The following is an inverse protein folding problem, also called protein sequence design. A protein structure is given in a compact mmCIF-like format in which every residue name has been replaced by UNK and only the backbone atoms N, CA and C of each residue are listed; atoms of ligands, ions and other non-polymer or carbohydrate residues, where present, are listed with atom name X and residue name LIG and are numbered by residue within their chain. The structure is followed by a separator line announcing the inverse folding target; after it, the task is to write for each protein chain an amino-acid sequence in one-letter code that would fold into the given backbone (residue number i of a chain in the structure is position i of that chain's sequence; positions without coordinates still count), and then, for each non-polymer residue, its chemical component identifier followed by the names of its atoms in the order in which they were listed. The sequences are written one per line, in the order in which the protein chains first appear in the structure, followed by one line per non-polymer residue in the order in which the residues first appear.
data_IF_863750420137
#
_entry.id   IF_863750420137
#
_cell.length_a   1.000
_cell.length_b   1.000
_cell.length_c   1.000
_cell.angle_alpha   90.00
_cell.angle_beta   90.00
_cell.angle_gamma   90.00
#
_symmetry.space_group_name_H-M   'P 1'
#
loop_
_entity.id
_entity.type
_entity.pdbx_description
1 polymer ?
#
# COMPACT_ATOMS: atom_id res chain seq x y z
N UNK A 1 21.33 23.71 44.20
CA UNK A 1 20.64 22.57 44.37
C UNK A 1 20.00 22.47 42.67
N UNK A 2 21.24 21.52 41.81
CA UNK A 2 20.50 21.20 40.29
C UNK A 2 19.18 20.66 39.83
N UNK A 3 18.42 21.58 38.91
CA UNK A 3 16.97 21.19 38.69
C UNK A 3 17.07 19.75 38.43
N UNK A 4 17.47 19.50 37.54
CA UNK A 4 17.68 17.67 36.94
C UNK A 4 18.12 16.68 37.70
N UNK A 5 18.60 16.95 39.24
CA UNK A 5 18.63 15.89 40.06
C UNK A 5 17.44 15.57 40.87
N UNK A 6 16.41 16.83 41.05
CA UNK A 6 14.89 16.49 41.73
C UNK A 6 14.30 15.06 41.43
N UNK A 7 13.67 14.65 42.12
CA UNK A 7 13.32 13.00 41.71
C UNK A 7 11.82 13.20 41.11
N UNK A 8 11.08 14.61 41.60
CA UNK A 8 9.74 15.06 41.02
C UNK A 8 10.31 15.81 39.69
N UNK A 9 10.94 16.24 39.29
CA UNK A 9 11.48 16.85 37.80
C UNK A 9 11.46 15.45 36.88
N UNK A 10 11.99 14.60 37.22
CA UNK A 10 12.58 13.70 36.58
C UNK A 10 11.23 12.98 36.09
N UNK A 11 10.37 12.63 37.02
CA UNK A 11 9.30 11.93 36.62
C UNK A 11 8.49 12.66 36.03
N UNK A 12 8.25 14.64 36.26
CA UNK A 12 7.31 15.01 34.88
C UNK A 12 7.83 15.10 33.88
N UNK A 13 9.28 15.31 33.85
CA UNK A 13 9.83 14.72 32.37
C UNK A 13 9.45 13.51 31.31
N UNK A 14 9.71 12.42 32.64
CA UNK A 14 9.30 10.87 31.87
C UNK A 14 8.13 10.96 31.72
N UNK A 15 7.04 11.69 32.17
CA UNK A 15 6.13 10.98 32.30
C UNK A 15 5.72 12.40 30.46
N UNK A 16 6.24 13.20 30.39
CA UNK A 16 5.90 14.44 29.49
C UNK A 16 6.36 13.91 28.16
N UNK A 17 7.42 12.93 28.21
CA UNK A 17 8.22 12.10 27.12
C UNK A 17 7.22 10.65 26.72
N UNK A 18 6.93 10.02 27.76
CA UNK A 18 5.94 9.33 27.34
C UNK A 18 4.68 9.26 26.80
N UNK A 19 3.84 10.77 27.26
CA UNK A 19 2.62 10.97 26.44
C UNK A 19 3.40 11.25 25.34
N UNK A 20 4.47 11.91 24.82
CA UNK A 20 4.61 12.70 23.67
C UNK A 20 4.88 11.48 22.35
N UNK A 21 5.54 10.46 23.14
CA UNK A 21 5.78 9.27 22.39
C UNK A 21 4.57 8.56 22.13
N UNK A 22 3.69 8.79 22.93
CA UNK A 22 2.25 7.64 22.77
C UNK A 22 1.50 8.77 21.75
N UNK A 23 1.31 9.77 21.87
CA UNK A 23 0.65 10.88 21.15
C UNK A 23 1.25 10.96 19.59
N UNK A 24 2.32 10.98 19.48
CA UNK A 24 3.02 11.03 18.02
C UNK A 24 2.62 9.43 17.70
N UNK A 25 2.77 8.67 17.68
CA UNK A 25 2.47 7.42 17.56
C UNK A 25 1.18 6.91 17.21
N UNK A 26 0.51 7.81 17.72
CA UNK A 26 -1.09 7.76 17.60
C UNK A 26 -1.19 8.54 16.19
N UNK A 27 -0.81 9.70 15.94
CA UNK A 27 -0.99 10.97 14.72
C UNK A 27 0.14 10.38 13.74
N UNK A 28 0.78 9.91 13.53
CA UNK A 28 1.71 9.14 12.79
C UNK A 28 0.54 7.89 12.15
N UNK A 29 0.00 6.82 13.32
CA UNK A 29 -0.89 5.84 13.02
C UNK A 29 -1.84 6.33 12.12
N UNK A 30 -2.52 7.25 12.11
CA UNK A 30 -3.51 7.60 11.47
C UNK A 30 -2.91 8.14 10.03
N UNK A 31 -2.04 8.65 9.67
CA UNK A 31 -1.19 9.33 8.15
C UNK A 31 -1.10 7.76 7.70
N UNK A 32 -0.45 6.97 8.38
CA UNK A 32 0.34 5.81 7.93
C UNK A 32 -0.80 5.09 6.99
N UNK A 33 -1.88 5.15 7.58
CA UNK A 33 -3.17 4.24 7.24
C UNK A 33 -3.90 4.92 6.09
N UNK A 34 -4.33 6.47 6.17
CA UNK A 34 -4.67 7.64 4.92
C UNK A 34 -3.21 7.04 3.82
N UNK A 35 -2.15 7.25 3.81
CA UNK A 35 -1.49 6.94 3.25
C UNK A 35 -1.42 5.77 2.65
N UNK A 36 -1.21 4.16 3.20
CA UNK A 36 -1.81 3.50 2.57
C UNK A 36 -2.69 3.01 1.98
N UNK A 37 -3.84 3.27 2.32
CA UNK A 37 -5.39 3.55 1.19
C UNK A 37 -5.04 4.43 -0.16
N UNK A 38 -4.46 5.44 -0.08
CA UNK A 38 -3.93 6.03 -1.20
C UNK A 38 -2.66 5.55 -2.63
N UNK A 39 -1.51 5.23 -1.54
CA UNK A 39 -0.96 3.94 -2.55
C UNK A 39 -1.62 2.95 -2.96
N UNK A 40 -2.66 2.30 -2.15
CA UNK A 40 -3.68 0.86 -3.13
C UNK A 40 -4.00 1.23 -3.84
N UNK A 41 -4.59 2.18 -3.87
CA UNK A 41 -6.13 3.15 -5.04
C UNK A 41 -4.83 3.28 -6.02
N UNK A 42 -3.45 3.78 -5.93
CA UNK A 42 -2.70 4.08 -7.29
C UNK A 42 -1.92 2.95 -7.80
N UNK A 43 -1.91 1.99 -6.59
CA UNK A 43 -1.28 0.73 -7.45
C UNK A 43 -2.66 0.05 -8.36
N UNK A 44 -3.75 -0.08 -8.08
CA UNK A 44 -4.81 -1.15 -8.53
C UNK A 44 -4.83 0.47 -9.78
N UNK A 45 -5.10 1.34 -10.23
CA UNK A 45 -4.95 2.01 -11.14
C UNK A 45 -3.89 1.71 -11.82
N UNK A 46 -2.85 1.59 -11.22
CA UNK A 46 -1.52 1.45 -12.38
C UNK A 46 -1.57 -0.12 -12.93
N UNK A 47 -2.28 -0.94 -12.06
CA UNK A 47 -2.44 -2.20 -12.39
C UNK A 47 -3.33 -2.30 -13.34
N UNK A 48 -4.85 -1.76 -13.56
CA UNK A 48 -5.38 -1.45 -14.68
C UNK A 48 -4.87 -0.94 -15.76
N UNK A 49 -4.18 0.28 -15.60
CA UNK A 49 -3.61 0.77 -17.04
C UNK A 49 -2.30 -0.20 -17.69
N UNK A 50 -1.39 -0.57 -16.76
CA UNK A 50 -0.61 -2.15 -16.92
C UNK A 50 -1.42 -3.35 -17.86
N UNK A 51 -2.82 -3.59 -17.45
CA UNK A 51 -3.81 -4.63 -18.20
C UNK A 51 -3.76 -4.55 -18.95
N UNK A 52 -4.53 -2.85 -19.44
CA UNK A 52 -4.91 -2.51 -20.29
C UNK A 52 -3.74 -2.35 -21.61
N UNK A 53 -2.55 -2.06 -21.32
CA UNK A 53 -1.39 -2.45 -22.19
C UNK A 53 -0.85 -3.53 -22.25
N UNK A 54 -1.43 -4.44 -21.80
CA UNK A 54 -1.06 -5.67 -22.19
C UNK A 54 -1.92 -6.53 -23.18
N UNK A 55 -3.60 -6.53 -22.94
CA UNK A 55 -4.38 -6.45 -23.76
C UNK A 55 -3.84 -5.85 -25.25
N UNK A 56 -3.88 -4.73 -25.20
CA UNK A 56 -3.31 -3.87 -26.75
C UNK A 56 -2.31 -4.70 -26.98
N UNK A 57 -1.24 -4.96 -26.54
CA UNK A 57 -0.19 -5.85 -27.43
C UNK A 57 -0.13 -7.28 -27.03
N UNK A 58 -1.14 -8.34 -26.52
CA UNK A 58 -2.07 -9.12 -27.27
C UNK A 58 -2.57 -8.92 -28.27
N UNK A 59 -3.94 -8.24 -28.67
CA UNK A 59 -4.34 -7.92 -29.72
C UNK A 59 -3.24 -7.60 -30.79
N UNK A 60 -2.07 -6.74 -30.57
CA UNK A 60 -1.24 -6.79 -31.95
C UNK A 60 -0.36 -8.02 -32.12
N UNK A 61 0.31 -8.32 -31.11
CA UNK A 61 0.38 -10.46 -31.01
C UNK A 61 -0.17 -11.11 -32.26
N UNK A 62 -1.57 -11.20 -32.08
CA UNK A 62 -2.81 -12.30 -32.39
C UNK A 62 -3.10 -11.72 -34.07
N UNK A 63 -3.04 -10.59 -34.24
CA UNK A 63 -2.80 -9.89 -35.72
C UNK A 63 -1.23 -10.05 -36.11
N UNK A 64 -0.52 -9.91 -35.73
CA UNK A 64 1.13 -10.79 -36.41
C UNK A 64 1.22 -11.89 -36.36
N UNK A 65 0.72 -12.66 -35.64
CA UNK A 65 0.63 -14.85 -35.43
C UNK A 65 -0.16 -14.74 -36.43
N UNK A 66 -0.87 -14.34 -36.30
CA UNK A 66 -2.70 -14.96 -37.51
C UNK A 66 -3.29 -16.43 -36.99
N UNK A 67 -2.91 -16.59 -35.61
CA UNK A 67 -3.43 -17.34 -35.40
C UNK A 67 -4.68 -16.91 -33.73
N UNK A 68 -5.54 -17.49 -33.49
CA UNK A 68 -6.51 -16.53 -32.82
C UNK A 68 -6.45 -17.20 -31.44
N UNK A 69 -5.44 -16.58 -30.14
CA UNK A 69 -5.13 -17.20 -29.06
C UNK A 69 -5.51 -16.39 -27.96
N UNK A 70 -6.71 -15.92 -28.27
CA UNK A 70 -7.50 -15.20 -27.43
C UNK A 70 -7.69 -15.59 -25.64
N UNK A 71 -7.43 -16.77 -25.33
CA UNK A 71 -7.97 -17.57 -24.03
C UNK A 71 -6.69 -17.23 -22.77
N UNK A 72 -5.16 -16.67 -23.52
CA UNK A 72 -4.38 -16.81 -22.81
C UNK A 72 -4.28 -15.79 -21.18
N UNK A 73 -5.21 -14.35 -21.99
CA UNK A 73 -5.97 -13.35 -21.41
C UNK A 73 -6.42 -13.97 -19.90
N UNK A 74 -7.25 -14.65 -20.06
CA UNK A 74 -8.16 -15.00 -19.27
C UNK A 74 -7.40 -16.26 -18.32
N UNK A 75 -6.63 -17.44 -18.84
CA UNK A 75 -5.87 -17.83 -18.29
C UNK A 75 -4.93 -17.62 -17.05
N UNK A 76 -4.25 -16.49 -17.46
CA UNK A 76 -2.82 -15.75 -16.62
C UNK A 76 -2.96 -14.63 -15.91
N UNK A 77 -3.76 -14.00 -16.37
CA UNK A 77 -4.56 -12.60 -15.74
C UNK A 77 -6.19 -12.69 -14.85
N UNK A 78 -7.06 -13.40 -15.32
CA UNK A 78 -8.43 -13.74 -14.98
C UNK A 78 -8.29 -14.66 -13.72
N UNK A 79 -7.11 -15.90 -13.26
CA UNK A 79 -6.69 -16.70 -12.13
C UNK A 79 -6.38 -15.70 -11.10
N UNK A 80 -5.64 -14.88 -11.28
CA UNK A 80 -4.96 -13.78 -10.25
C UNK A 80 -5.79 -13.24 -9.38
N UNK A 81 -6.94 -12.67 -10.05
CA UNK A 81 -7.80 -11.59 -9.15
C UNK A 81 -9.14 -12.88 -9.07
N UNK A 82 -9.51 -13.85 -8.99
CA UNK A 82 -10.04 -14.66 -8.53
C UNK A 82 -9.41 -15.04 -6.84
N UNK A 83 -8.18 -15.04 -7.05
CA UNK A 83 -7.25 -15.44 -5.81
C UNK A 83 -7.46 -14.46 -4.77
N UNK A 84 -7.24 -13.37 -5.19
CA UNK A 84 -7.26 -11.98 -4.37
C UNK A 84 -8.80 -11.92 -3.60
N UNK A 85 -9.87 -12.68 -4.60
CA UNK A 85 -11.16 -12.39 -3.55
C UNK A 85 -11.04 -13.57 -2.55
N UNK A 86 -10.09 -14.39 -2.46
CA UNK A 86 -10.44 -15.46 -1.69
C UNK A 86 -9.64 -15.58 -0.22
N UNK A 87 -8.82 -14.47 -0.33
CA UNK A 87 -8.20 -14.01 0.86
C UNK A 87 -9.12 -12.75 1.59
#
# INVERSE_FOLDING_TARGET
MSFLRNPATLFALNLTTLIGVVGSTYNLRSHMVELSEDHEARMDELEGTLRGHIGLIEDALDRLEGKPNGNKMEQYYGKRAKDEKKT
#
